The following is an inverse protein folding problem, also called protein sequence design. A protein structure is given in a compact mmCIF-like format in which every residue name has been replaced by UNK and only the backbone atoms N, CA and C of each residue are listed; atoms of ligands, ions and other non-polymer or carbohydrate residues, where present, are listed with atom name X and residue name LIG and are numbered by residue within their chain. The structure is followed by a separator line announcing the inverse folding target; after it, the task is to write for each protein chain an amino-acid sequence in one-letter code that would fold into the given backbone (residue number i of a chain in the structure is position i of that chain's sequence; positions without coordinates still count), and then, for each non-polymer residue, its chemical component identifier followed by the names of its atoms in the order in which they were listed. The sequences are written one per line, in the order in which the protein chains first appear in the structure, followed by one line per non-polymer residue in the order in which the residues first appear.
data_IF_371254081522
#
_entry.id   IF_371254081522
#
_cell.length_a   1.000
_cell.length_b   1.000
_cell.length_c   1.000
_cell.angle_alpha   90.00
_cell.angle_beta   90.00
_cell.angle_gamma   90.00
#
_symmetry.space_group_name_H-M   'P 1'
#
loop_
_entity.id
_entity.type
_entity.pdbx_description
1 polymer ?
#
# COMPACT_ATOMS: atom_id res chain seq x y z
N UNK A 1 37.54 -17.23 -16.05
CA UNK A 1 36.71 -18.35 -17.33
C UNK A 1 37.89 -19.08 -17.82
N UNK A 2 37.50 -20.48 -17.42
CA UNK A 2 39.10 -21.40 -18.04
C UNK A 2 38.20 -22.03 -19.11
N UNK A 3 39.09 -22.26 -20.06
CA UNK A 3 38.72 -22.79 -21.27
C UNK A 3 37.54 -24.02 -22.34
N UNK A 4 37.11 -24.67 -20.68
CA UNK A 4 36.31 -25.15 -20.86
C UNK A 4 34.62 -24.47 -21.24
N UNK A 5 34.41 -23.62 -20.38
CA UNK A 5 33.17 -22.80 -20.41
C UNK A 5 32.00 -23.75 -19.26
N UNK A 6 32.67 -24.38 -18.17
CA UNK A 6 31.77 -24.76 -17.30
C UNK A 6 31.06 -23.88 -16.49
N UNK A 7 30.00 -24.12 -16.01
CA UNK A 7 28.87 -23.26 -15.25
C UNK A 7 28.87 -23.66 -13.81
N UNK A 8 30.21 -23.30 -12.65
CA UNK A 8 30.03 -23.74 -12.04
C UNK A 8 28.86 -23.43 -10.56
N UNK A 9 28.02 -24.30 -10.26
CA UNK A 9 26.97 -23.80 -8.95
C UNK A 9 27.45 -24.17 -7.82
N UNK A 10 27.58 -23.19 -6.67
CA UNK A 10 28.22 -23.17 -5.39
C UNK A 10 26.79 -23.11 -4.32
N UNK A 11 27.57 -24.04 -3.11
CA UNK A 11 25.74 -24.39 -2.39
C UNK A 11 26.15 -22.62 -1.44
N UNK A 12 25.00 -23.14 -0.59
CA UNK A 12 24.77 -21.56 0.28
C UNK A 12 25.89 -21.71 1.34
N UNK A 13 26.49 -20.45 2.02
CA UNK A 13 27.55 -20.16 2.74
C UNK A 13 28.71 -20.78 1.63
N UNK A 14 29.29 -20.70 0.87
CA UNK A 14 30.78 -20.88 0.23
C UNK A 14 30.60 -19.77 -0.70
N UNK A 15 32.34 -19.83 -0.88
CA UNK A 15 32.61 -18.92 -1.73
C UNK A 15 33.36 -19.69 -2.73
N UNK A 16 33.76 -19.49 -4.10
CA UNK A 16 34.38 -20.16 -5.28
C UNK A 16 35.57 -20.00 -4.43
N UNK A 17 36.46 -21.09 -4.76
CA UNK A 17 37.57 -21.21 -4.46
C UNK A 17 38.48 -21.83 -5.70
N UNK A 18 38.69 -22.35 -7.03
CA UNK A 18 39.10 -22.68 -7.86
C UNK A 18 40.25 -23.13 -7.72
N UNK A 19 41.15 -24.36 -7.30
CA UNK A 19 42.50 -25.04 -7.62
C UNK A 19 42.85 -25.24 -8.69
N UNK A 20 43.82 -25.58 -9.21
CA UNK A 20 44.50 -26.36 -10.61
C UNK A 20 43.93 -27.76 -11.02
N UNK A 21 43.33 -28.42 -9.67
CA UNK A 21 42.86 -29.74 -10.25
C UNK A 21 40.93 -29.90 -10.20
N UNK A 22 40.72 -28.59 -9.64
CA UNK A 22 39.12 -28.92 -9.72
C UNK A 22 38.72 -27.18 -10.04
N UNK A 23 38.65 -26.75 -11.29
CA UNK A 23 37.52 -25.05 -11.46
C UNK A 23 36.61 -24.54 -10.80
N UNK A 24 35.86 -25.62 -9.94
CA UNK A 24 34.83 -25.74 -9.73
C UNK A 24 34.80 -25.28 -7.65
N UNK A 25 36.02 -25.86 -7.19
CA UNK A 25 36.55 -25.79 -6.06
C UNK A 25 35.31 -24.57 -4.90
N UNK A 26 34.69 -24.90 -3.94
CA UNK A 26 34.98 -24.07 -3.21
C UNK A 26 34.95 -24.47 -1.80
N UNK A 27 35.24 -23.09 -0.74
CA UNK A 27 35.37 -22.84 0.48
C UNK A 27 33.96 -22.66 1.42
N UNK A 28 33.31 -22.84 2.19
CA UNK A 28 32.35 -23.04 3.40
C UNK A 28 33.28 -21.80 4.39
N UNK A 29 32.48 -20.85 4.21
CA UNK A 29 32.45 -19.48 4.97
C UNK A 29 31.80 -19.32 6.13
N UNK A 30 31.93 -18.83 6.95
CA UNK A 30 30.94 -18.19 7.94
C UNK A 30 30.19 -19.05 8.73
N UNK A 31 31.86 -19.75 9.44
CA UNK A 31 31.45 -21.19 10.42
C UNK A 31 30.93 -22.46 9.97
N UNK A 32 30.97 -22.01 8.69
CA UNK A 32 30.14 -23.19 7.71
C UNK A 32 30.90 -24.68 7.41
N UNK A 33 30.84 -25.91 7.52
CA UNK A 33 31.63 -26.98 7.44
C UNK A 33 31.23 -27.69 6.00
N UNK A 34 32.67 -27.98 5.55
CA UNK A 34 31.85 -28.95 4.28
C UNK A 34 31.83 -30.21 4.69
N UNK A 35 30.52 -30.35 4.28
CA UNK A 35 30.26 -31.97 3.99
C UNK A 35 29.36 -32.58 2.66
N UNK A 36 29.92 -33.94 2.60
CA UNK A 36 30.78 -34.73 3.37
C UNK A 36 32.13 -34.49 3.20
N UNK A 37 33.43 -34.79 4.20
CA UNK A 37 34.19 -34.12 4.48
C UNK A 37 35.22 -34.91 3.60
N UNK A 38 35.01 -35.94 2.91
CA UNK A 38 35.50 -36.51 1.39
C UNK A 38 35.45 -35.84 0.54
N UNK A 39 34.38 -35.46 0.23
CA UNK A 39 33.88 -34.76 -1.42
C UNK A 39 32.54 -34.21 -0.79
N UNK A 40 33.42 -32.49 -0.48
CA UNK A 40 32.32 -31.87 -0.22
C UNK A 40 31.48 -31.12 -1.02
N UNK A 41 30.00 -31.25 -0.96
CA UNK A 41 29.05 -30.72 -1.82
C UNK A 41 28.48 -29.81 -1.27
N UNK A 42 28.13 -29.54 -0.33
CA UNK A 42 27.29 -28.48 0.68
C UNK A 42 28.47 -27.89 1.65
N UNK A 43 27.84 -27.14 2.19
CA UNK A 43 28.29 -26.29 3.49
C UNK A 43 27.12 -26.37 4.29
N UNK A 44 27.44 -27.11 5.49
CA UNK A 44 26.25 -27.66 6.89
C UNK A 44 26.88 -26.42 8.36
N UNK A 45 25.64 -25.71 8.90
CA UNK A 45 25.86 -25.85 10.04
C UNK A 45 25.49 -26.76 10.91
N UNK A 46 26.26 -27.65 11.65
CA UNK A 46 26.19 -28.51 12.66
C UNK A 46 26.23 -28.27 13.87
N UNK A 47 25.16 -28.62 14.56
CA UNK A 47 25.34 -28.60 16.26
C UNK A 47 26.12 -28.62 17.00
N UNK A 48 26.59 -27.46 17.71
CA UNK A 48 25.63 -27.12 18.83
C UNK A 48 25.30 -25.98 18.00
N UNK A 49 26.07 -25.41 16.71
CA UNK A 49 25.53 -24.15 16.36
C UNK A 49 24.68 -23.85 15.48
N UNK A 50 23.77 -23.17 15.15
CA UNK A 50 22.62 -22.58 14.62
C UNK A 50 23.44 -21.49 12.93
N UNK A 51 22.15 -21.82 12.07
CA UNK A 51 22.54 -20.56 11.13
C UNK A 51 21.61 -19.08 11.50
N UNK A 52 22.36 -18.42 10.92
CA UNK A 52 22.10 -16.59 12.26
C UNK A 52 22.16 -16.01 10.62
N UNK A 53 21.18 -16.00 9.81
CA UNK A 53 20.94 -15.22 8.56
C UNK A 53 22.42 -15.13 7.25
N UNK A 54 22.97 -16.34 7.28
CA UNK A 54 24.10 -16.71 6.40
C UNK A 54 25.65 -17.01 7.66
N UNK A 55 25.41 -16.81 8.70
CA UNK A 55 26.28 -17.09 9.40
C UNK A 55 26.30 -18.17 10.99
N UNK A 56 26.80 -19.12 10.87
CA UNK A 56 27.20 -20.08 11.52
C UNK A 56 27.60 -19.89 12.94
N UNK A 57 26.79 -20.15 13.73
CA UNK A 57 27.80 -19.39 15.14
C UNK A 57 26.77 -20.20 16.61
N UNK A 58 27.77 -20.44 17.24
CA UNK A 58 27.07 -20.75 18.60
C UNK A 58 26.53 -19.39 19.53
N UNK A 59 26.56 -18.59 18.71
CA UNK A 59 26.20 -17.16 19.81
C UNK A 59 24.83 -17.09 19.41
N UNK A 60 24.45 -15.91 20.52
CA UNK A 60 23.00 -15.06 20.28
C UNK A 60 22.90 -15.04 18.88
N UNK A 61 21.79 -15.53 18.17
CA UNK A 61 21.57 -14.70 16.46
C UNK A 61 21.50 -13.25 17.07
N UNK A 62 21.55 -12.24 15.99
CA UNK A 62 21.16 -10.92 15.39
C UNK A 62 19.66 -11.30 15.43
N UNK A 63 18.93 -10.36 16.16
CA UNK A 63 17.33 -10.35 15.80
C UNK A 63 17.57 -9.16 15.31
N UNK A 64 16.74 -9.37 13.62
CA UNK A 64 16.69 -7.74 12.75
C UNK A 64 16.28 -6.80 14.33
N UNK A 65 17.18 -5.66 14.93
CA UNK A 65 15.94 -4.75 15.37
C UNK A 65 15.10 -4.33 14.87
N UNK A 66 13.86 -3.48 15.96
CA UNK A 66 12.68 -2.94 15.37
C UNK A 66 12.74 -2.20 14.27
N UNK A 67 12.27 -2.79 13.15
CA UNK A 67 11.99 -1.15 12.02
C UNK A 67 10.88 -0.43 12.73
N UNK A 68 11.60 0.81 11.89
CA UNK A 68 10.40 1.66 12.23
C UNK A 68 9.32 1.42 11.84
N UNK A 69 8.17 1.10 12.34
CA UNK A 69 7.14 1.11 12.17
C UNK A 69 6.01 2.38 11.81
N UNK A 70 5.80 3.01 10.63
CA UNK A 70 5.06 4.08 10.46
C UNK A 70 4.03 3.58 10.89
N UNK A 71 3.57 4.52 12.38
CA UNK A 71 2.61 4.75 13.00
C UNK A 71 1.76 5.22 12.67
N UNK A 72 1.44 6.00 11.41
CA UNK A 72 0.34 6.17 10.69
C UNK A 72 -0.27 5.64 9.82
N UNK A 73 -0.28 4.41 9.21
CA UNK A 73 -0.71 3.55 8.54
C UNK A 73 -1.44 2.37 9.22
N UNK A 74 -1.20 2.30 9.99
CA UNK A 74 -1.32 1.62 11.53
C UNK A 74 -2.34 1.95 12.41
N UNK A 75 -2.60 3.24 12.22
CA UNK A 75 -3.63 4.21 12.91
C UNK A 75 -4.76 4.60 11.76
N UNK A 76 -4.73 4.71 10.73
CA UNK A 76 -5.47 4.86 9.30
C UNK A 76 -6.44 2.83 9.42
N UNK A 77 -5.59 1.94 9.71
CA UNK A 77 -6.55 1.00 9.34
C UNK A 77 -7.70 0.81 10.30
N UNK A 78 -6.98 1.24 11.75
CA UNK A 78 -7.66 0.89 13.32
C UNK A 78 -8.82 1.98 12.62
N UNK A 79 -8.56 2.74 12.33
CA UNK A 79 -9.90 4.19 12.22
C UNK A 79 -10.69 3.14 11.17
N UNK A 80 -10.28 3.05 9.89
CA UNK A 80 -11.59 2.42 9.18
C UNK A 80 -12.33 1.31 9.27
N UNK A 81 -11.30 0.73 10.28
CA UNK A 81 -12.28 -0.68 11.06
C UNK A 81 -13.35 -0.48 12.33
N UNK A 82 -13.50 1.20 12.34
CA UNK A 82 -14.08 1.26 13.28
C UNK A 82 -15.54 1.17 12.88
N UNK A 83 -16.03 1.72 11.88
CA UNK A 83 -16.86 2.02 11.15
C UNK A 83 -17.56 0.99 10.54
N UNK A 84 -19.17 1.03 10.54
CA UNK A 84 -19.65 -0.51 10.07
C UNK A 84 -19.81 -0.72 8.78
N UNK A 85 -20.02 -1.60 8.33
CA UNK A 85 -19.68 -2.15 6.62
C UNK A 85 -20.90 -1.40 5.77
N UNK A 86 -20.41 -0.55 4.63
CA UNK A 86 -21.00 0.40 3.93
C UNK A 86 -20.94 1.23 4.28
N UNK A 87 -19.95 1.86 5.45
CA UNK A 87 -19.83 2.87 5.49
C UNK A 87 -18.39 3.37 5.70
N UNK A 88 -17.70 4.32 5.28
CA UNK A 88 -16.24 5.17 5.03
C UNK A 88 -15.97 6.23 6.24
N UNK A 89 -14.86 5.80 7.02
CA UNK A 89 -14.30 6.91 8.00
C UNK A 89 -13.78 7.99 7.55
N UNK A 90 -14.62 9.15 7.82
CA UNK A 90 -14.12 10.23 7.29
C UNK A 90 -13.20 10.92 8.57
N UNK A 91 -12.11 11.71 8.29
CA UNK A 91 -11.93 12.64 9.34
C UNK A 91 -12.26 13.55 9.68
N UNK A 92 -12.70 13.85 11.12
CA UNK A 92 -13.14 14.76 12.05
C UNK A 92 -12.15 16.09 12.03
N UNK A 93 -13.00 16.81 11.90
CA UNK A 93 -11.88 18.43 12.40
C UNK A 93 -11.99 18.72 14.24
N UNK A 94 -11.20 18.01 14.84
CA UNK A 94 -10.91 17.98 15.86
C UNK A 94 -9.40 19.28 16.28
N UNK A 95 -10.03 20.19 16.98
CA UNK A 95 -8.90 21.26 17.52
C UNK A 95 -8.15 20.69 18.23
N UNK A 96 -6.77 21.45 17.23
CA UNK A 96 -5.19 21.23 17.77
C UNK A 96 -5.45 20.91 19.28
N UNK A 97 -4.91 19.70 19.67
CA UNK A 97 -4.64 19.41 20.83
C UNK A 97 -5.43 17.87 21.67
N UNK A 98 -6.23 17.55 21.24
CA UNK A 98 -7.18 16.65 21.80
C UNK A 98 -6.39 15.29 20.89
N UNK A 99 -6.14 14.03 21.48
CA UNK A 99 -5.81 13.12 20.99
C UNK A 99 -6.68 12.09 20.67
N UNK A 100 -8.42 12.11 20.77
CA UNK A 100 -8.84 11.56 19.80
C UNK A 100 -8.85 12.15 18.61
N UNK A 101 -8.84 11.24 17.35
CA UNK A 101 -9.08 11.42 15.85
C UNK A 101 -10.25 10.91 15.51
N UNK A 102 -11.33 11.22 16.17
CA UNK A 102 -12.84 10.83 15.94
C UNK A 102 -13.14 10.33 14.57
N UNK A 103 -13.40 9.80 13.97
CA UNK A 103 -13.74 9.03 12.52
C UNK A 103 -15.07 9.43 12.84
N UNK A 104 -15.94 10.14 11.40
CA UNK A 104 -17.39 9.77 11.55
C UNK A 104 -17.47 9.35 10.20
N UNK A 105 -18.25 8.16 10.74
CA UNK A 105 -18.35 6.87 9.42
C UNK A 105 -20.08 7.23 8.57
N UNK A 106 -19.64 8.06 7.40
CA UNK A 106 -20.45 8.21 6.57
C UNK A 106 -20.51 7.34 5.51
N UNK A 107 -22.02 7.13 4.88
CA UNK A 107 -22.22 6.30 3.75
C UNK A 107 -21.97 7.71 2.48
N UNK A 108 -21.01 7.40 1.84
CA UNK A 108 -20.34 8.21 1.09
C UNK A 108 -21.25 7.81 -0.39
N UNK A 109 -21.87 6.64 -0.77
CA UNK A 109 -22.79 6.30 -1.88
C UNK A 109 -24.28 7.02 -1.85
N UNK A 110 -24.28 7.86 -0.73
CA UNK A 110 -25.83 8.48 -0.68
C UNK A 110 -25.89 10.10 0.32
N UNK A 111 -24.67 10.06 0.59
CA UNK A 111 -24.29 11.44 1.54
C UNK A 111 -24.19 12.54 0.68
N UNK A 112 -24.97 13.74 0.43
CA UNK A 112 -24.83 15.23 -0.15
C UNK A 112 -23.62 15.48 0.20
N UNK A 113 -22.84 15.89 1.03
CA UNK A 113 -21.49 16.78 1.37
C UNK A 113 -20.43 16.00 1.26
N UNK A 114 -20.52 14.61 0.97
CA UNK A 114 -19.27 13.51 0.87
C UNK A 114 -19.80 12.67 -0.35
N UNK A 115 -20.15 13.09 -1.07
CA UNK A 115 -20.36 12.19 -2.49
C UNK A 115 -19.11 11.39 -2.72
N UNK A 116 -19.10 10.38 -2.69
CA UNK A 116 -17.74 9.59 -3.68
C UNK A 116 -16.52 9.10 -2.96
N UNK A 117 -16.77 10.29 -0.85
CA UNK A 117 -15.60 9.99 -0.40
C UNK A 117 -15.63 10.86 0.14
N UNK A 118 -14.86 10.95 1.40
CA UNK A 118 -14.89 11.36 2.76
C UNK A 118 -14.48 13.56 1.98
N UNK A 119 -15.37 14.45 2.55
CA UNK A 119 -14.70 15.95 2.62
C UNK A 119 -13.29 15.83 3.45
N UNK A 120 -13.23 15.74 4.25
CA UNK A 120 -11.82 15.29 4.73
C UNK A 120 -11.45 13.78 4.77
N UNK A 121 -10.93 13.17 3.85
CA UNK A 121 -10.18 12.22 3.61
C UNK A 121 -9.22 11.75 5.17
N UNK A 122 -9.59 10.26 5.90
CA UNK A 122 -8.73 10.12 6.51
C UNK A 122 -7.05 9.65 6.57
N UNK A 123 -6.36 10.10 5.10
CA UNK A 123 -5.10 9.41 4.54
C UNK A 123 -5.36 9.93 3.19
N UNK A 124 -3.97 10.25 2.73
CA UNK A 124 -4.21 10.76 0.92
C UNK A 124 -4.66 9.48 0.17
N UNK A 125 -4.83 8.24 0.43
CA UNK A 125 -5.22 7.23 -0.22
C UNK A 125 -6.75 6.88 0.35
N UNK A 126 -7.54 7.90 0.40
CA UNK A 126 -8.67 7.73 0.82
C UNK A 126 -9.30 8.52 -0.20
N UNK A 127 -10.47 8.48 -1.25
CA UNK A 127 -11.36 8.93 -1.73
C UNK A 127 -11.72 10.11 -0.99
N UNK A 128 -11.73 11.56 -2.05
CA UNK A 128 -11.64 12.77 -1.64
C UNK A 128 -13.40 12.54 -2.29
N UNK A 129 -14.58 13.45 -1.35
CA UNK A 129 -15.52 13.59 -2.06
C UNK A 129 -15.80 14.90 -2.00
N UNK A 130 -17.32 15.14 -2.83
CA UNK A 130 -17.48 16.14 -2.88
C UNK A 130 -19.00 16.41 -2.58
N UNK A 131 -19.40 17.96 -2.50
CA UNK A 131 -20.23 18.25 -2.18
C UNK A 131 -21.30 18.56 -3.01
N UNK A 132 -22.80 18.01 -3.78
CA UNK A 132 -23.55 17.80 -4.43
C UNK A 132 -24.25 18.99 -4.26
N UNK A 133 -24.43 19.68 -3.56
CA UNK A 133 -25.72 21.32 -3.06
C UNK A 133 -24.65 22.13 -3.59
N UNK A 134 -22.98 22.22 -3.85
CA UNK A 134 -22.32 23.35 -4.49
C UNK A 134 -22.37 23.22 -5.53
N UNK A 135 -23.88 22.60 -6.92
CA UNK A 135 -22.81 22.37 -7.89
C UNK A 135 -24.00 24.11 -8.71
N UNK A 136 -23.01 24.76 -9.38
CA UNK A 136 -23.78 25.96 -9.46
C UNK A 136 -25.42 25.59 -10.74
N UNK A 137 -25.86 26.45 -10.14
CA UNK A 137 -27.56 26.61 -11.08
C UNK A 137 -28.52 24.77 -11.37
N UNK A 138 -27.64 24.35 -10.19
CA UNK A 138 -28.67 23.36 -9.72
C UNK A 138 -29.95 23.78 -8.33
N UNK A 139 -31.13 22.90 -8.88
CA UNK A 139 -31.88 22.95 -7.81
C UNK A 139 -32.37 21.74 -6.82
N UNK A 140 -31.98 21.13 -8.05
CA UNK A 140 -32.28 19.75 -7.44
C UNK A 140 -31.09 18.54 -7.61
N UNK A 141 -30.28 18.32 -6.02
CA UNK A 141 -29.12 17.46 -6.43
C UNK A 141 -29.53 15.72 -5.48
N UNK A 142 -29.01 15.23 -6.02
CA UNK A 142 -28.50 13.77 -4.87
C UNK A 142 -27.20 13.38 -5.68
N UNK A 143 -26.52 12.34 -3.99
CA UNK A 143 -25.65 11.57 -4.23
C UNK A 143 -26.35 9.98 -4.53
N UNK A 144 -25.91 9.60 -5.43
CA UNK A 144 -25.89 8.20 -5.95
C UNK A 144 -24.83 7.31 -6.51
N UNK A 145 -24.57 6.01 -5.61
CA UNK A 145 -23.64 5.65 -6.33
C UNK A 145 -22.14 5.68 -5.78
N UNK A 146 -21.99 7.06 -5.01
CA UNK A 146 -20.63 8.30 -4.70
C UNK A 146 -20.90 9.11 -6.14
N UNK A 147 -21.78 9.10 -6.72
CA UNK A 147 -21.65 10.23 -8.10
C UNK A 147 -23.10 11.19 -8.10
N UNK A 148 -22.54 12.42 -7.87
CA UNK A 148 -23.62 13.92 -7.67
C UNK A 148 -24.74 13.65 -9.26
N UNK A 149 -25.78 13.53 -8.87
CA UNK A 149 -26.67 13.46 -10.03
C UNK A 149 -27.48 14.85 -9.95
N UNK A 150 -27.68 15.93 -10.93
CA UNK A 150 -28.81 16.92 -10.69
C UNK A 150 -30.04 16.33 -11.41
N UNK A 151 -31.30 16.41 -10.40
CA UNK A 151 -32.20 16.30 -10.86
C UNK A 151 -33.00 17.53 -11.71
N UNK A 152 -32.72 18.70 -11.63
CA UNK A 152 -33.42 19.73 -12.36
C UNK A 152 -31.91 21.33 -11.69
N UNK A 153 -32.25 21.80 -13.25
CA UNK A 153 -31.79 23.04 -12.79
C UNK A 153 -32.72 24.45 -12.56
N UNK A 154 -31.94 25.78 -12.48
CA UNK A 154 -32.57 26.74 -12.56
C UNK A 154 -32.98 27.29 -13.68
N UNK A 155 -33.60 28.53 -13.61
CA UNK A 155 -34.44 28.94 -14.56
C UNK A 155 -32.77 29.83 -15.45
N UNK A 156 -32.87 29.27 -16.81
CA UNK A 156 -31.82 30.12 -17.69
C UNK A 156 -30.63 28.89 -17.83
N UNK A 157 -30.78 27.92 -16.90
CA UNK A 157 -30.04 26.73 -17.01
C UNK A 157 -30.71 25.30 -17.76
N UNK A 158 -29.82 24.55 -18.14
CA UNK A 158 -30.23 23.47 -18.88
C UNK A 158 -28.89 22.00 -18.48
N UNK A 159 -29.51 20.81 -18.01
CA UNK A 159 -28.90 19.81 -17.58
C UNK A 159 -28.08 19.33 -18.63
N UNK A 160 -26.29 18.99 -18.27
CA UNK A 160 -25.58 18.53 -19.57
C UNK A 160 -25.96 16.72 -19.56
N UNK A 161 -25.81 16.57 -20.39
CA UNK A 161 -26.04 14.89 -21.09
C UNK A 161 -25.79 14.00 -20.26
N UNK A 162 -24.70 13.86 -18.96
CA UNK A 162 -24.17 13.27 -18.04
C UNK A 162 -24.95 13.34 -17.03
N UNK A 163 -26.01 14.73 -16.76
CA UNK A 163 -26.78 14.23 -15.09
C UNK A 163 -25.95 15.14 -14.42
N UNK A 164 -24.60 15.55 -14.92
CA UNK A 164 -23.45 15.94 -13.76
C UNK A 164 -23.77 17.54 -12.94
N UNK A 165 -24.19 18.28 -14.50
CA UNK A 165 -23.82 19.63 -14.48
C UNK A 165 -25.23 20.50 -14.62
N UNK A 166 -25.20 21.61 -14.53
CA UNK A 166 -26.09 22.42 -15.08
C UNK A 166 -25.67 23.64 -16.01
N UNK A 167 -25.65 23.86 -16.83
CA UNK A 167 -25.02 24.62 -18.27
C UNK A 167 -25.98 25.79 -18.19
N UNK A 168 -25.27 27.04 -18.64
CA UNK A 168 -26.18 27.79 -18.95
C UNK A 168 -26.61 27.95 -20.45
N UNK A 169 -28.41 28.30 -20.28
CA UNK A 169 -29.03 27.83 -21.89
C UNK A 169 -28.41 28.76 -22.77
N UNK A 170 -27.70 29.49 -22.65
CA UNK A 170 -26.67 30.84 -23.68
C UNK A 170 -25.63 30.17 -24.41
N UNK A 171 -24.58 29.25 -23.44
CA UNK A 171 -23.54 28.33 -23.88
C UNK A 171 -23.99 27.09 -24.29
N UNK A 172 -25.00 26.51 -24.28
CA UNK A 172 -25.79 25.23 -25.08
C UNK A 172 -26.04 25.69 -26.40
N UNK A 173 -26.63 26.89 -26.24
CA UNK A 173 -26.59 27.07 -27.92
C UNK A 173 -25.33 27.66 -28.84
N UNK A 174 -24.64 27.62 -28.21
CA UNK A 174 -23.12 28.13 -28.97
C UNK A 174 -22.89 27.05 -29.36
N UNK A 175 -22.94 25.83 -28.71
CA UNK A 175 -22.17 23.95 -29.07
C UNK A 175 -22.93 23.61 -29.83
N UNK A 176 -23.74 23.52 -30.16
CA UNK A 176 -25.17 23.44 -31.46
C UNK A 176 -25.27 24.07 -32.65
#
# INVERSE_FOLDING_TARGET
INASGEVCTYPAGSTPAATAEDPCAFTCDNGFTPSPAGDPTMCVCEAPAADCNGVCTTDACPSPGPVPRRRGYTNSLRKRAMCPAGTTACAVYERRGVRSNPVDCIDTDNDLESCGGCMNPLDSFSPKGRDCSAIPGAMSFKCKFGVCIVNSCDSGYVRAADNSSCISARRFLQQN
#
